data_IF_335438126660
#
_entry.id   IF_335438126660
#
_cell.length_a   1.000
_cell.length_b   1.000
_cell.length_c   1.000
_cell.angle_alpha   90.00
_cell.angle_beta   90.00
_cell.angle_gamma   90.00
#
_symmetry.space_group_name_H-M   'P 1'
#
loop_
_entity.id
_entity.type
_entity.pdbx_description
1 polymer ?
#
# COMPACT_ATOMS: atom_id res chain seq x y z
N UNK A 1 18.12 57.28 30.99
CA UNK A 1 16.39 56.82 30.63
C UNK A 1 16.07 56.37 29.28
N UNK A 2 17.00 56.60 28.01
CA UNK A 2 16.88 56.23 26.26
C UNK A 2 17.43 55.03 26.02
N UNK A 3 18.67 54.12 26.93
CA UNK A 3 18.75 53.16 26.82
C UNK A 3 18.28 52.19 27.57
N UNK A 4 17.55 52.21 28.60
CA UNK A 4 16.95 51.74 29.32
C UNK A 4 15.40 51.46 28.24
N UNK A 5 14.65 52.21 27.94
CA UNK A 5 13.57 52.20 27.24
C UNK A 5 13.60 51.19 25.72
N UNK A 6 14.91 51.91 25.25
CA UNK A 6 15.18 50.64 24.04
C UNK A 6 15.18 48.92 24.05
N UNK A 7 16.07 48.92 25.44
CA UNK A 7 16.33 47.87 25.83
C UNK A 7 14.99 47.24 26.25
N UNK A 8 14.19 47.67 26.85
CA UNK A 8 12.47 47.58 27.02
C UNK A 8 11.89 46.98 25.45
N UNK A 9 11.66 47.80 24.76
CA UNK A 9 11.20 47.82 23.34
C UNK A 9 11.53 46.62 22.55
N UNK A 10 12.89 46.46 22.34
CA UNK A 10 14.27 45.33 21.45
C UNK A 10 13.84 43.59 22.03
N UNK A 11 13.86 43.66 23.77
CA UNK A 11 13.35 42.23 24.52
C UNK A 11 11.54 42.02 23.76
N UNK A 12 10.90 43.16 24.39
CA UNK A 12 8.90 43.14 24.31
C UNK A 12 8.77 42.78 22.69
N UNK A 13 9.39 43.39 21.24
CA UNK A 13 9.45 42.30 20.42
C UNK A 13 9.67 41.16 19.73
N UNK A 14 11.12 40.89 20.41
CA UNK A 14 11.32 39.56 20.49
C UNK A 14 10.46 38.62 21.01
N UNK A 15 9.48 39.02 22.87
CA UNK A 15 8.87 37.95 22.92
C UNK A 15 7.59 37.80 22.47
N UNK A 16 7.21 39.28 21.80
CA UNK A 16 5.77 39.16 20.71
C UNK A 16 6.10 38.14 19.69
N UNK A 17 7.46 38.35 18.37
CA UNK A 17 7.46 37.25 17.37
C UNK A 17 7.97 35.77 18.38
N UNK A 18 8.32 35.59 18.92
CA UNK A 18 8.13 34.18 19.82
C UNK A 18 7.30 33.68 20.17
N UNK A 19 6.16 34.20 20.44
CA UNK A 19 4.71 33.80 21.21
C UNK A 19 3.74 33.40 19.14
N UNK A 20 4.32 34.27 18.59
CA UNK A 20 3.62 34.31 17.28
C UNK A 20 4.24 33.15 16.77
N UNK A 21 5.51 32.79 16.81
CA UNK A 21 6.13 31.54 16.02
C UNK A 21 5.61 30.50 16.85
N UNK A 22 5.54 30.24 18.20
CA UNK A 22 5.53 29.13 18.84
C UNK A 22 3.70 29.20 18.69
N UNK A 23 3.24 30.26 18.46
CA UNK A 23 1.81 29.45 18.23
C UNK A 23 1.44 28.69 16.84
N UNK A 24 2.27 29.76 15.85
CA UNK A 24 2.13 28.37 14.50
C UNK A 24 2.87 27.37 14.71
N UNK A 25 3.95 26.82 15.60
CA UNK A 25 4.08 25.53 15.67
C UNK A 25 2.84 24.48 16.20
N UNK A 26 1.85 25.06 16.66
CA UNK A 26 0.99 23.95 17.03
C UNK A 26 0.09 23.28 15.97
N UNK A 27 0.15 24.25 15.23
CA UNK A 27 -1.09 24.04 13.94
C UNK A 27 -0.43 22.87 13.12
N UNK A 28 0.73 22.51 12.88
CA UNK A 28 1.58 21.99 11.98
C UNK A 28 1.77 20.57 12.28
N UNK A 29 1.59 20.10 13.32
CA UNK A 29 2.23 19.30 13.59
C UNK A 29 0.97 17.66 13.42
N UNK A 30 -0.13 18.11 12.99
CA UNK A 30 -1.37 17.23 12.31
C UNK A 30 -1.05 16.84 10.90
N UNK A 31 -0.95 17.88 10.05
CA UNK A 31 -0.52 17.63 8.69
C UNK A 31 0.69 17.40 8.01
N UNK A 32 1.82 17.36 8.68
CA UNK A 32 2.92 17.19 8.45
C UNK A 32 3.50 15.12 8.96
N UNK A 33 2.31 14.57 8.95
CA UNK A 33 2.70 13.25 8.99
C UNK A 33 2.13 12.68 8.03
N UNK A 34 2.54 12.36 7.01
CA UNK A 34 2.21 11.54 5.65
C UNK A 34 1.48 9.75 6.57
N UNK A 35 1.21 9.66 7.44
CA UNK A 35 0.67 8.39 8.14
C UNK A 35 -0.65 8.73 9.16
N UNK A 36 -1.04 10.23 8.81
CA UNK A 36 -2.56 10.34 9.16
C UNK A 36 -3.11 10.78 7.66
N UNK A 37 -2.77 10.12 6.26
CA UNK A 37 -4.05 10.30 5.59
C UNK A 37 -4.85 9.12 5.64
N UNK A 38 -6.32 9.72 5.79
CA UNK A 38 -7.41 9.15 5.32
C UNK A 38 -6.71 8.85 3.96
N UNK A 39 -6.85 7.22 3.96
CA UNK A 39 -5.94 6.51 2.31
C UNK A 39 -7.40 6.65 1.62
N UNK A 40 -7.85 7.30 0.52
CA UNK A 40 -8.64 7.49 -0.34
C UNK A 40 -7.91 6.28 -1.34
N UNK A 41 -6.62 6.43 -1.07
CA UNK A 41 -5.88 5.09 -2.68
C UNK A 41 -5.34 4.37 -1.66
N UNK A 42 -5.96 3.35 -2.10
CA UNK A 42 -4.85 1.85 -1.80
C UNK A 42 -3.91 1.86 -2.58
N UNK A 43 -2.78 1.04 -2.51
CA UNK A 43 -1.92 0.83 -3.47
C UNK A 43 -2.02 -0.48 -3.90
N UNK A 44 -2.51 -0.23 -5.54
CA UNK A 44 -3.32 -1.66 -6.36
C UNK A 44 -2.05 -2.70 -6.45
N UNK A 45 -0.66 -2.57 -5.80
CA UNK A 45 0.64 -3.71 -5.98
C UNK A 45 0.43 -4.31 -4.98
N UNK A 46 0.14 -4.11 -3.92
CA UNK A 46 0.09 -4.45 -2.17
C UNK A 46 -1.33 -4.59 -1.89
N UNK A 47 -2.15 -3.47 -1.69
CA UNK A 47 -3.11 -3.50 -1.21
C UNK A 47 -4.72 -3.81 -1.89
N UNK A 48 -5.43 -4.22 -1.37
CA UNK A 48 -6.90 -4.04 -2.13
C UNK A 48 -8.55 -3.37 -0.52
N UNK A 49 -9.03 -2.92 -1.75
CA UNK A 49 -10.10 -1.61 -1.25
C UNK A 49 -11.14 -2.94 -0.55
N UNK A 50 -11.38 -3.13 0.39
CA UNK A 50 -13.05 -3.59 1.17
C UNK A 50 -14.42 -2.80 0.25
N UNK A 51 -14.88 -3.46 0.35
CA UNK A 51 -16.29 -3.12 -0.58
C UNK A 51 -17.11 -1.83 -0.17
N UNK A 52 -17.26 -1.42 1.02
CA UNK A 52 -17.83 -0.83 2.02
C UNK A 52 -16.37 0.58 1.96
N UNK A 53 -15.54 0.19 1.38
CA UNK A 53 -14.36 1.51 1.27
C UNK A 53 -14.10 2.05 2.65
N UNK A 54 -13.89 1.25 3.83
CA UNK A 54 -13.66 1.40 5.33
C UNK A 54 -12.05 1.03 5.01
N UNK A 55 -11.83 0.59 4.35
CA UNK A 55 -10.21 0.48 4.54
C UNK A 55 -9.36 -0.07 3.43
N UNK A 56 -8.02 -0.20 3.47
CA UNK A 56 -7.24 -1.33 2.48
C UNK A 56 -6.72 -2.17 3.25
N UNK A 57 -6.39 -2.98 2.82
CA UNK A 57 -6.06 -4.63 3.31
C UNK A 57 -4.86 -4.89 2.64
N UNK A 58 -4.25 -5.30 2.61
CA UNK A 58 -2.80 -6.40 2.19
C UNK A 58 -3.06 -7.41 1.27
N UNK A 59 -2.88 -7.44 -0.14
CA UNK A 59 -3.34 -8.59 -1.11
C UNK A 59 -3.66 -10.02 -0.20
N UNK A 60 -2.55 -10.17 0.36
CA UNK A 60 -1.98 -11.35 0.93
C UNK A 60 -3.64 -11.91 1.89
N UNK A 61 -3.99 -10.94 2.83
CA UNK A 61 -5.14 -11.13 4.01
C UNK A 61 -6.95 -11.59 2.75
N UNK A 62 -6.47 -10.89 1.66
CA UNK A 62 -7.57 -11.33 1.38
C UNK A 62 -7.81 -12.89 0.77
N UNK A 63 -9.19 -13.75 1.21
CA UNK A 63 -9.26 -14.62 1.31
C UNK A 63 -8.57 -15.47 2.23
N UNK A 64 -8.10 -14.99 3.27
CA UNK A 64 -7.15 -16.12 3.86
C UNK A 64 -8.25 -16.72 5.48
N UNK A 65 -8.90 -16.21 5.00
CA UNK A 65 -9.95 -16.89 6.16
C UNK A 65 -10.21 -16.40 7.88
N UNK A 66 -9.88 -15.36 7.95
CA UNK A 66 -9.93 -13.72 8.52
C UNK A 66 -10.72 -12.61 8.44
N UNK A 67 -11.73 -12.31 8.99
CA UNK A 67 -12.15 -11.58 8.23
C UNK A 67 -11.60 -9.77 9.10
N UNK A 68 -10.94 -9.27 7.64
CA UNK A 68 -9.95 -8.01 7.89
C UNK A 68 -11.32 -6.27 7.65
N UNK A 69 -12.07 -7.10 6.90
CA UNK A 69 -12.20 -6.04 6.18
C UNK A 69 -13.90 -5.66 7.31
N UNK A 70 -14.71 -4.88 7.83
CA UNK A 70 -15.65 -4.34 8.38
C UNK A 70 -16.69 -5.31 7.67
N UNK A 71 -17.17 -5.13 6.99
CA UNK A 71 -18.42 -5.52 5.89
C UNK A 71 -17.95 -7.42 5.26
N UNK A 72 -16.79 -7.90 5.40
CA UNK A 72 -16.38 -9.31 5.37
C UNK A 72 -16.07 -9.61 3.64
N UNK A 73 -16.32 -8.25 3.41
CA UNK A 73 -16.08 -8.52 1.68
C UNK A 73 -15.15 -9.05 0.95
N UNK A 74 -13.56 -9.40 1.89
CA UNK A 74 -12.05 -9.70 1.99
C UNK A 74 -12.54 -11.57 1.77
N UNK A 75 -13.57 -12.13 2.40
CA UNK A 75 -14.21 -13.43 2.23
C UNK A 75 -15.22 -14.18 1.56
N UNK A 76 -16.05 -12.71 1.23
CA UNK A 76 -17.01 -12.83 0.08
C UNK A 76 -16.65 -13.43 -1.01
N UNK A 77 -15.53 -13.10 -2.11
CA UNK A 77 -15.53 -13.56 -3.32
C UNK A 77 -14.13 -14.38 -3.70
N UNK A 78 -13.64 -15.68 -2.91
CA UNK A 78 -12.78 -15.70 -3.04
C UNK A 78 -12.55 -17.43 -4.49
N UNK A 79 -13.45 -16.69 -5.24
CA UNK A 79 -13.57 -17.91 -6.35
C UNK A 79 -12.11 -18.09 -7.86
N UNK A 80 -11.17 -17.38 -6.59
CA UNK A 80 -9.81 -17.26 -7.33
C UNK A 80 -9.03 -18.37 -7.24
N UNK A 81 -8.74 -19.12 -8.69
CA UNK A 81 -7.55 -19.47 -8.99
C UNK A 81 -6.26 -18.36 -8.89
N UNK A 82 -5.54 -17.64 -8.29
CA UNK A 82 -4.59 -16.63 -8.70
C UNK A 82 -3.38 -17.09 -8.80
N UNK A 83 -2.63 -15.91 -9.13
CA UNK A 83 -1.18 -16.05 -9.58
C UNK A 83 -0.04 -15.44 -8.40
N UNK A 84 0.53 -16.85 -8.11
CA UNK A 84 1.17 -16.09 -6.84
C UNK A 84 2.11 -14.55 -7.32
N UNK A 85 2.03 -13.49 -6.36
CA UNK A 85 3.13 -12.02 -6.38
C UNK A 85 4.46 -12.62 -6.15
N UNK A 86 5.40 -13.01 -6.74
CA UNK A 86 6.65 -13.46 -6.67
C UNK A 86 7.62 -12.08 -6.86
N UNK A 87 8.36 -11.67 -5.63
CA UNK A 87 8.98 -10.61 -5.87
C UNK A 87 9.97 -10.50 -7.12
N UNK A 88 10.33 -9.48 -7.92
CA UNK A 88 10.70 -9.46 -9.16
C UNK A 88 12.02 -9.78 -8.80
N UNK A 89 12.44 -11.08 -8.88
CA UNK A 89 14.22 -11.60 -9.33
C UNK A 89 14.23 -11.24 -11.03
N UNK A 90 15.58 -10.49 -10.69
CA UNK A 90 16.77 -9.87 -12.00
C UNK A 90 16.64 -11.19 -12.61
N UNK A 91 16.20 -11.74 -14.02
CA UNK A 91 16.69 -12.61 -14.94
C UNK A 91 17.60 -12.06 -15.85
N UNK A 92 18.50 -12.97 -15.98
CA UNK A 92 19.57 -12.99 -16.59
C UNK A 92 19.22 -12.95 -18.46
N UNK A 93 18.26 -14.33 -18.67
CA UNK A 93 17.49 -14.19 -19.67
C UNK A 93 15.97 -14.73 -19.93
N UNK A 94 14.78 -14.27 -19.93
CA UNK A 94 13.32 -14.39 -20.15
C UNK A 94 13.46 -16.15 -20.63
N UNK A 95 12.66 -17.06 -19.57
CA UNK A 95 12.54 -18.22 -20.82
C UNK A 95 10.55 -18.76 -20.04
N UNK A 96 10.29 -18.92 -21.31
CA UNK A 96 8.67 -19.37 -20.99
C UNK A 96 8.56 -20.83 -20.82
N UNK A 97 8.09 -21.42 -20.02
CA UNK A 97 7.86 -22.81 -19.87
C UNK A 97 6.08 -23.10 -19.82
N UNK A 98 5.96 -22.41 -20.13
CA UNK A 98 4.37 -22.73 -20.10
C UNK A 98 3.56 -21.43 -21.15
N UNK A 99 2.87 -21.62 -21.87
CA UNK A 99 1.37 -20.29 -22.46
C UNK A 99 0.37 -20.54 -21.93
N UNK A 100 0.10 -21.32 -21.46
CA UNK A 100 -1.52 -22.00 -21.23
C UNK A 100 -1.61 -22.99 -19.86
N UNK A 101 -2.38 -22.81 -19.05
CA UNK A 101 -2.88 -23.65 -17.43
C UNK A 101 -2.70 -24.95 -18.10
N UNK A 102 -3.14 -25.31 -18.94
CA UNK A 102 -3.23 -26.42 -19.51
C UNK A 102 -1.93 -27.26 -19.97
N UNK A 103 -0.75 -26.68 -19.91
CA UNK A 103 0.74 -26.93 -19.78
C UNK A 103 1.06 -27.14 -18.97
N UNK A 104 0.83 -27.04 -17.63
CA UNK A 104 1.16 -27.08 -16.20
C UNK A 104 0.75 -28.73 -15.97
N UNK A 105 1.20 -29.19 -15.12
CA UNK A 105 1.17 -30.25 -14.15
C UNK A 105 -0.17 -30.08 -13.30
N UNK A 106 -1.14 -30.54 -13.16
CA UNK A 106 -1.99 -31.15 -12.62
C UNK A 106 -2.18 -30.08 -11.44
N UNK A 107 -3.38 -29.27 -11.72
CA UNK A 107 -4.10 -28.19 -10.59
C UNK A 107 -2.47 -26.61 -10.50
N UNK A 108 -1.97 -27.04 -11.54
CA UNK A 108 -1.27 -25.18 -11.36
C UNK A 108 -1.59 -24.76 -12.83
N UNK A 109 -1.35 -23.28 -12.16
CA UNK A 109 -1.75 -22.18 -13.50
C UNK A 109 -0.34 -21.28 -14.11
N UNK A 110 -0.40 -21.33 -15.59
CA UNK A 110 0.52 -20.70 -16.07
C UNK A 110 0.34 -18.90 -15.59
N UNK A 111 2.22 -18.75 -14.90
CA UNK A 111 1.62 -17.57 -14.25
C UNK A 111 2.37 -16.53 -15.09
N UNK A 112 2.38 -15.14 -15.38
CA UNK A 112 3.49 -14.28 -15.86
C UNK A 112 4.26 -13.68 -15.00
N UNK A 113 5.20 -14.03 -15.17
CA UNK A 113 6.55 -13.43 -14.39
C UNK A 113 7.69 -12.58 -14.89
N UNK A 114 8.70 -11.70 -14.12
CA UNK A 114 9.23 -10.82 -15.47
C UNK A 114 10.05 -11.64 -15.67
N UNK A 115 10.26 -12.88 -15.36
CA UNK A 115 11.16 -13.71 -16.32
C UNK A 115 10.57 -14.75 -17.68
N UNK A 116 9.31 -14.69 -17.95
CA UNK A 116 8.35 -15.42 -18.99
C UNK A 116 7.38 -15.75 -18.03
N UNK A 117 6.73 -17.00 -18.84
CA UNK A 117 5.69 -17.55 -18.35
C UNK A 117 5.82 -18.64 -17.31
N UNK A 118 5.40 -18.94 -16.18
CA UNK A 118 5.91 -20.20 -15.55
C UNK A 118 5.02 -20.78 -14.72
N UNK A 119 4.62 -21.60 -14.60
CA UNK A 119 3.89 -23.07 -13.96
C UNK A 119 4.26 -22.42 -12.55
N UNK A 120 2.77 -22.28 -11.58
CA UNK A 120 2.93 -22.11 -10.36
C UNK A 120 1.18 -22.49 -9.61
N UNK A 121 1.80 -23.28 -8.29
CA UNK A 121 0.63 -23.47 -7.56
C UNK A 121 -0.29 -22.54 -7.26
N UNK A 122 -1.67 -22.57 -7.33
CA UNK A 122 -2.47 -21.03 -7.41
C UNK A 122 -2.86 -20.79 -5.94
N UNK A 123 -3.05 -19.69 -5.35
CA UNK A 123 -3.19 -19.42 -4.36
C UNK A 123 -4.74 -19.01 -4.31
N UNK A 124 -5.25 -19.06 -3.03
CA UNK A 124 -6.20 -18.85 -2.72
C UNK A 124 -6.92 -17.60 -2.38
N UNK A 125 -5.88 -16.54 -2.19
CA UNK A 125 -5.76 -15.09 -1.81
C UNK A 125 -5.41 -14.05 -3.62
N UNK A 126 -6.21 -13.17 -3.54
CA UNK A 126 -6.18 -11.98 -4.54
C UNK A 126 -4.73 -11.88 -4.83
N UNK A 127 -4.32 -11.73 -5.99
CA UNK A 127 -2.75 -11.28 -6.39
C UNK A 127 -2.83 -10.41 -7.31
N UNK A 128 -1.96 -9.50 -7.61
CA UNK A 128 -1.40 -9.19 -8.99
C UNK A 128 -0.72 -9.69 -9.95
N UNK A 129 -1.01 -11.06 -9.73
CA UNK A 129 -0.10 -12.00 -10.79
C UNK A 129 -1.38 -12.24 -12.15
N UNK A 130 -0.54 -12.32 -12.94
CA UNK A 130 -1.92 -12.47 -14.39
C UNK A 130 -1.81 -13.62 -14.53
N UNK A 131 -2.62 -14.78 -14.63
CA UNK A 131 -2.72 -15.89 -15.29
C UNK A 131 -2.80 -16.01 -17.05
N UNK A 132 -2.21 -16.53 -17.65
CA UNK A 132 -2.26 -16.66 -18.84
C UNK A 132 -2.81 -17.33 -19.51
N UNK A 133 -3.75 -17.40 -20.27
CA UNK A 133 -4.10 -18.44 -21.25
C UNK A 133 -4.43 -17.87 -22.75
N UNK A 134 -3.75 -17.91 -23.08
CA UNK A 134 -3.45 -17.28 -24.65
C UNK A 134 -4.17 -17.97 -25.47
#
# INVERSE_FOLDING_TARGET
MVITTLAILLSTFAVLTAISIAEFRREQSLKNNPEIGTRLFCNPFKESKCLDNSTCIPLYRMCDGNNDCDDGSDEASCDGENCPVEPPKRCFRGIDKCYSSAECPADKLCCAESCGFICRDPVSYPTNGRKVDL
#
